data_IF_641074267119
#
_entry.id   IF_641074267119
#
_cell.length_a   1.000
_cell.length_b   1.000
_cell.length_c   1.000
_cell.angle_alpha   90.00
_cell.angle_beta   90.00
_cell.angle_gamma   90.00
#
_symmetry.space_group_name_H-M   'P 1'
#
loop_
_entity.id
_entity.type
_entity.pdbx_description
1 polymer ?
#
# COMPACT_ATOMS: atom_id res chain seq x y z
N UNK A 1 3.67 -12.97 8.16
CA UNK A 1 4.49 -11.89 8.52
C UNK A 1 3.67 -11.16 8.88
N UNK A 2 3.80 -9.61 9.64
CA UNK A 2 3.33 -8.34 9.77
C UNK A 2 3.77 -7.37 8.98
N UNK A 3 2.77 -6.15 8.35
CA UNK A 3 3.53 -5.67 7.89
C UNK A 3 1.91 -3.85 8.50
N UNK A 4 2.45 -2.74 7.80
CA UNK A 4 1.99 -1.68 8.10
C UNK A 4 1.55 -0.91 6.78
N UNK A 5 0.46 -0.95 6.64
CA UNK A 5 -0.05 -0.38 5.73
C UNK A 5 -0.56 1.61 5.78
N UNK A 6 -0.33 2.59 5.59
CA UNK A 6 -0.50 3.86 5.29
C UNK A 6 -0.65 4.30 4.29
N UNK A 7 -1.67 5.04 4.25
CA UNK A 7 -2.78 5.35 2.78
C UNK A 7 -3.07 6.64 2.83
N UNK A 8 -2.75 7.54 2.24
CA UNK A 8 -3.29 8.97 2.22
C UNK A 8 -4.29 9.32 1.53
N UNK A 9 -4.70 10.62 1.66
CA UNK A 9 -5.70 11.24 0.99
C UNK A 9 -7.14 10.38 0.87
N UNK A 10 -8.13 10.04 -0.08
CA UNK A 10 -9.25 9.76 0.07
C UNK A 10 -9.26 7.95 -0.60
N UNK A 11 -7.89 7.30 -0.73
CA UNK A 11 -7.44 6.55 -1.36
C UNK A 11 -7.90 5.08 0.11
N UNK A 12 -7.96 5.52 1.16
CA UNK A 12 -7.54 5.49 2.21
C UNK A 12 -9.70 4.59 2.17
N UNK A 13 -10.28 5.29 1.69
CA UNK A 13 -12.32 4.89 1.93
C UNK A 13 -12.10 3.47 0.52
N UNK A 14 -11.18 2.86 0.44
CA UNK A 14 -10.96 1.82 -0.48
C UNK A 14 -10.76 0.59 0.49
N UNK A 15 -9.93 0.89 1.66
CA UNK A 15 -9.17 -0.42 2.42
C UNK A 15 -10.10 -0.52 3.61
N UNK A 16 -10.68 -1.61 3.60
CA UNK A 16 -11.83 -1.98 4.30
C UNK A 16 -10.94 -2.24 6.12
N UNK A 17 -11.75 -1.74 6.95
CA UNK A 17 -11.26 -1.43 7.96
C UNK A 17 -9.64 -0.55 8.41
N UNK A 18 -9.77 0.45 7.68
CA UNK A 18 -8.83 1.50 7.45
C UNK A 18 -9.58 2.69 8.43
N UNK A 19 -8.96 3.28 9.53
CA UNK A 19 -9.78 3.79 10.24
C UNK A 19 -9.36 5.55 10.78
N UNK A 20 -7.84 5.34 10.73
CA UNK A 20 -7.22 6.69 11.16
C UNK A 20 -6.19 7.00 10.54
N UNK A 21 -5.30 7.62 11.10
CA UNK A 21 -3.46 8.17 9.93
C UNK A 21 -2.49 7.47 11.23
N UNK A 22 -2.87 6.45 11.51
CA UNK A 22 -1.93 5.41 12.44
C UNK A 22 -1.70 4.24 11.21
N UNK A 23 -2.44 4.29 10.29
CA UNK A 23 -1.96 2.91 9.64
C UNK A 23 -2.99 1.91 10.04
N UNK A 24 -2.77 0.57 9.26
CA UNK A 24 -3.26 -0.37 9.31
C UNK A 24 -2.61 -1.66 9.21
N UNK A 25 -2.07 -2.35 10.49
CA UNK A 25 -1.48 -3.56 10.61
C UNK A 25 -1.82 -4.47 10.55
N UNK A 26 -1.72 -5.19 9.43
CA UNK A 26 -1.94 -6.59 8.21
C UNK A 26 -0.94 -7.68 8.28
N UNK A 27 -1.59 -8.98 8.81
CA UNK A 27 -1.38 -9.92 8.58
C UNK A 27 -0.83 -11.01 7.27
N UNK A 28 0.26 -11.21 6.60
CA UNK A 28 0.49 -11.62 5.16
C UNK A 28 0.97 -12.60 5.15
N UNK A 29 0.75 -13.17 4.48
CA UNK A 29 1.43 -14.65 3.79
C UNK A 29 2.88 -14.35 3.56
N UNK A 30 4.19 -14.95 4.16
CA UNK A 30 5.22 -15.14 3.67
C UNK A 30 5.43 -15.35 1.88
N UNK A 31 5.85 -14.63 1.02
CA UNK A 31 6.24 -14.31 -0.34
C UNK A 31 5.11 -13.39 -0.82
N UNK A 32 4.92 -12.76 0.21
CA UNK A 32 3.88 -11.88 -0.56
C UNK A 32 4.44 -10.91 -1.25
N UNK A 33 4.18 -10.47 -2.47
CA UNK A 33 4.95 -9.14 -3.14
C UNK A 33 3.92 -8.35 -2.72
N UNK A 34 4.69 -6.74 -3.25
CA UNK A 34 3.98 -6.09 -3.24
C UNK A 34 2.42 -5.43 -3.86
N UNK A 35 2.80 -5.88 -4.94
CA UNK A 35 1.51 -5.69 -5.81
C UNK A 35 0.43 -6.39 -5.76
N UNK A 36 0.45 -8.08 -5.01
CA UNK A 36 -0.42 -8.61 -4.65
C UNK A 36 -1.04 -8.10 -3.46
N UNK A 37 -0.10 -7.33 -2.34
CA UNK A 37 -0.85 -7.19 -0.96
C UNK A 37 -1.90 -5.69 -1.30
N UNK A 38 -1.26 -5.12 -2.21
CA UNK A 38 -2.24 -4.42 -2.87
C UNK A 38 -3.74 -4.17 -3.48
N UNK A 39 -3.20 -5.05 -4.00
CA UNK A 39 -4.61 -5.67 -5.19
C UNK A 39 -5.40 -6.33 -3.83
N UNK A 40 -4.99 -7.10 -3.14
CA UNK A 40 -6.04 -7.62 -1.77
C UNK A 40 -6.19 -6.24 -0.89
N UNK A 41 -5.69 -5.85 -0.75
CA UNK A 41 -6.09 -4.58 0.25
C UNK A 41 -6.86 -3.62 -0.11
N UNK A 42 -6.56 -3.13 -1.48
CA UNK A 42 -7.40 -1.97 -1.89
C UNK A 42 -8.15 -2.98 -3.34
N UNK A 43 -9.28 -2.93 -3.04
CA UNK A 43 -10.00 -3.76 -3.92
C UNK A 43 -11.18 -3.26 -4.69
N UNK A 44 -10.36 -2.01 -5.51
CA UNK A 44 -10.52 -1.61 -6.09
C UNK A 44 -9.93 -0.80 -7.51
N UNK A 45 -10.12 -1.54 -8.75
CA UNK A 45 -9.14 -1.19 -9.85
C UNK A 45 -8.32 0.28 -10.16
N UNK A 46 -9.55 0.81 -9.82
CA UNK A 46 -9.47 2.52 -10.39
C UNK A 46 -8.47 2.89 -9.07
N UNK A 47 -8.88 2.78 -7.81
CA UNK A 47 -8.13 3.32 -6.66
C UNK A 47 -7.05 2.58 -7.34
N UNK A 48 -6.28 1.59 -7.49
CA UNK A 48 -4.90 0.92 -7.84
C UNK A 48 -4.38 2.01 -8.65
N UNK A 49 -4.98 2.00 -9.82
CA UNK A 49 -4.60 2.57 -11.39
C UNK A 49 -4.02 4.23 -10.62
N UNK A 50 -4.92 4.63 -9.86
CA UNK A 50 -4.91 6.10 -8.99
C UNK A 50 -3.37 6.26 -8.13
N UNK A 51 -2.71 5.06 -7.65
CA UNK A 51 -1.35 5.35 -7.23
C UNK A 51 -0.46 6.05 -7.57
N UNK A 52 -0.01 7.45 -7.32
CA UNK A 52 1.25 7.67 -8.08
C UNK A 52 2.58 7.30 -7.23
N UNK A 53 2.75 7.12 -5.82
CA UNK A 53 3.61 6.41 -5.86
C UNK A 53 3.53 5.68 -4.54
N UNK A 54 4.60 4.90 -3.96
CA UNK A 54 4.75 3.47 -3.17
C UNK A 54 6.03 3.94 -2.39
N UNK A 55 6.22 4.18 -1.07
CA UNK A 55 7.33 4.12 -0.48
C UNK A 55 7.61 2.96 1.01
N UNK A 56 8.52 2.10 0.89
CA UNK A 56 8.35 1.10 1.91
C UNK A 56 9.80 1.62 2.62
N UNK A 57 9.51 1.60 4.14
CA UNK A 57 10.67 2.00 4.99
C UNK A 57 11.54 2.97 4.43
N UNK A 58 10.77 4.42 4.23
CA UNK A 58 11.31 5.79 3.63
C UNK A 58 12.13 5.32 2.24
N UNK A 59 11.87 4.45 1.51
CA UNK A 59 12.34 4.36 0.27
C UNK A 59 11.94 4.18 -1.01
N UNK A 60 11.36 5.04 -2.03
CA UNK A 60 10.33 5.01 -2.88
C UNK A 60 10.73 4.14 -3.45
N UNK A 61 9.77 3.28 -4.08
CA UNK A 61 9.31 2.23 -4.42
C UNK A 61 9.55 1.92 -6.14
N UNK A 62 10.37 2.27 -7.24
CA UNK A 62 9.60 2.20 -8.71
C UNK A 62 9.07 1.19 -9.07
N UNK A 63 8.23 1.47 -10.19
CA UNK A 63 7.00 0.46 -10.53
C UNK A 63 7.54 -0.79 -10.98
N UNK A 64 9.04 -0.72 -11.17
CA UNK A 64 9.71 -2.35 -11.86
C UNK A 64 9.86 -3.08 -10.87
N UNK A 65 9.92 -2.40 -9.42
CA UNK A 65 10.04 -3.60 -8.09
C UNK A 65 8.87 -3.89 -7.72
N UNK A 66 8.03 -3.49 -8.23
CA UNK A 66 6.60 -3.77 -7.35
C UNK A 66 6.20 -5.28 -7.54
N UNK A 67 6.93 -5.91 -7.90
CA UNK A 67 6.68 -7.64 -7.80
C UNK A 67 7.70 -8.02 -6.65
N UNK A 68 8.68 -7.49 -6.25
CA UNK A 68 9.35 -8.02 -5.11
C UNK A 68 8.72 -8.11 -3.96
N UNK A 69 8.94 -9.08 -3.18
CA UNK A 69 8.19 -9.24 -2.06
C UNK A 69 8.50 -8.42 -0.77
N UNK A 70 7.43 -8.10 -0.30
CA UNK A 70 7.48 -7.59 1.29
C UNK A 70 8.40 -8.51 2.35
N UNK A 71 8.64 -7.70 3.46
CA UNK A 71 9.09 -8.44 4.80
C UNK A 71 8.33 -8.19 5.63
N UNK A 72 8.91 -8.81 6.55
CA UNK A 72 8.19 -8.88 8.41
C UNK A 72 8.51 -7.16 8.42
N UNK A 73 7.67 -6.93 9.48
CA UNK A 73 8.00 -5.20 9.52
C UNK A 73 8.01 -4.37 8.67
N UNK A 74 7.54 -4.75 7.54
CA UNK A 74 7.68 -3.16 6.28
C UNK A 74 6.92 -2.06 6.71
N UNK A 75 6.81 -1.09 6.71
CA UNK A 75 5.91 0.03 6.62
C UNK A 75 5.72 0.29 5.45
N UNK A 76 4.25 0.69 4.71
CA UNK A 76 3.68 0.52 3.37
C UNK A 76 2.61 1.74 3.06
N UNK A 77 3.55 3.07 2.69
CA UNK A 77 3.29 4.30 2.77
C UNK A 77 2.48 4.60 0.64
N UNK A 78 1.36 4.32 0.65
CA UNK A 78 0.66 4.89 -0.45
C UNK A 78 -0.01 6.32 -0.87
N UNK A 79 0.03 6.72 -1.91
CA UNK A 79 0.19 8.34 -2.42
C UNK A 79 -0.83 8.25 -3.52
N UNK A 80 -1.70 9.30 -3.43
CA UNK A 80 -2.10 9.61 -4.31
C UNK A 80 -1.80 10.53 -5.57
N UNK A 81 -2.61 10.05 -6.51
CA UNK A 81 -1.90 11.47 -7.72
C UNK A 81 -1.21 12.51 -6.64
N UNK A 82 -0.49 13.02 -7.25
CA UNK A 82 0.26 14.68 -7.17
C UNK A 82 -1.04 15.32 -8.23
N UNK A 83 -1.22 17.10 -7.12
CA UNK A 83 -1.42 18.23 -8.04
C UNK A 83 -3.19 17.69 -8.14
N UNK A 84 -3.87 16.66 -7.33
CA UNK A 84 -4.95 16.39 -6.97
C UNK A 84 -6.12 16.68 -8.33
N UNK A 85 -5.94 16.81 -9.21
CA UNK A 85 -6.91 16.93 -10.27
C UNK A 85 -7.85 16.75 -9.51
#
# INVERSE_FOLDING_TARGET
MKVKLIIYSNLKDYVEGYQNNEGLLTEVSEEMSIKRFLQETIKHDRALDAISMIIINEKVVPFQQIERNLQDGDIIKVYPPMGGG
#
